data_IF_342546717895
#
_entry.id   IF_342546717895
#
_cell.length_a   1.000
_cell.length_b   1.000
_cell.length_c   1.000
_cell.angle_alpha   90.00
_cell.angle_beta   90.00
_cell.angle_gamma   90.00
#
_symmetry.space_group_name_H-M   'P 1'
#
loop_
_entity.id
_entity.type
_entity.pdbx_description
1 polymer ?
#
# COMPACT_ATOMS: atom_id res chain seq x y z
N UNK A 1 6.59 -3.88 -12.28
CA UNK A 1 6.72 -5.04 -11.47
C UNK A 1 7.28 -5.20 -10.03
N UNK A 2 6.09 -4.33 -9.21
CA UNK A 2 6.46 -3.80 -7.68
C UNK A 2 6.94 -5.29 -6.99
N UNK A 3 8.28 -4.96 -6.61
CA UNK A 3 8.84 -5.76 -5.38
C UNK A 3 9.11 -5.51 -4.17
N UNK A 4 7.96 -4.48 -3.58
CA UNK A 4 7.58 -4.74 -2.68
C UNK A 4 6.64 -5.17 -2.08
N UNK A 5 6.20 -5.83 -0.77
CA UNK A 5 5.23 -6.58 -0.42
C UNK A 5 4.94 -5.57 0.48
N UNK A 6 3.27 -5.58 0.75
CA UNK A 6 2.49 -4.80 1.24
C UNK A 6 2.33 -5.22 2.70
N UNK A 7 2.79 -3.94 3.46
CA UNK A 7 3.13 -4.15 4.81
C UNK A 7 2.18 -3.15 5.64
N UNK A 8 0.84 -3.85 6.40
CA UNK A 8 -0.02 -3.06 7.49
C UNK A 8 0.42 -1.83 8.16
N UNK A 9 0.22 -0.64 8.09
CA UNK A 9 0.88 0.32 8.75
C UNK A 9 1.91 1.34 7.65
N UNK A 10 1.83 0.70 6.99
CA UNK A 10 2.85 1.14 6.06
C UNK A 10 2.84 1.95 4.64
N UNK A 11 3.40 2.99 4.71
CA UNK A 11 2.96 4.13 3.30
C UNK A 11 3.88 4.05 1.79
N UNK A 12 2.70 3.90 0.67
CA UNK A 12 3.80 4.07 -0.23
C UNK A 12 3.45 5.29 -1.32
N UNK A 13 3.44 5.31 -2.19
CA UNK A 13 3.71 6.21 -2.75
C UNK A 13 3.47 5.66 -4.48
N UNK A 14 2.46 6.40 -5.43
CA UNK A 14 1.94 5.51 -6.64
C UNK A 14 2.90 6.74 -7.40
N UNK A 15 3.86 5.77 -8.13
CA UNK A 15 4.60 6.89 -8.97
C UNK A 15 3.99 7.40 -9.99
N UNK A 16 3.03 6.45 -10.72
CA UNK A 16 2.32 6.77 -11.88
C UNK A 16 1.19 7.54 -12.03
N UNK A 17 0.74 7.21 -10.85
CA UNK A 17 -0.82 8.54 -10.11
C UNK A 17 -0.44 9.74 -9.27
N UNK A 18 1.15 9.44 -8.80
CA UNK A 18 1.64 10.85 -7.83
C UNK A 18 0.58 10.64 -6.32
N UNK A 19 0.07 9.60 -6.19
CA UNK A 19 -0.97 9.47 -5.01
C UNK A 19 -0.30 8.50 -3.97
N UNK A 20 -0.96 9.08 -2.78
CA UNK A 20 -0.30 8.30 -1.46
C UNK A 20 -1.40 7.28 -0.80
N UNK A 21 -1.04 6.43 -0.49
CA UNK A 21 -1.78 5.53 0.29
C UNK A 21 -0.88 5.14 1.59
N UNK A 22 -1.80 4.38 2.09
CA UNK A 22 -1.50 3.49 3.48
C UNK A 22 -2.03 2.04 3.44
N UNK A 23 -1.49 0.99 3.76
CA UNK A 23 -1.96 -0.69 3.66
C UNK A 23 -2.62 -0.36 5.18
N UNK A 24 -3.99 -0.93 5.03
CA UNK A 24 -4.46 -0.82 6.41
C UNK A 24 -5.03 -2.24 6.33
N UNK A 25 -4.76 -3.00 5.68
CA UNK A 25 -4.89 -5.11 6.21
C UNK A 25 -4.54 -5.24 4.96
N UNK A 26 -4.12 -6.70 5.24
CA UNK A 26 -3.89 -7.33 4.15
C UNK A 26 -4.55 -8.94 5.12
N UNK A 27 -5.05 -9.31 3.92
CA UNK A 27 -5.74 -10.74 4.43
C UNK A 27 -5.08 -11.77 4.23
N UNK A 28 -4.81 -12.53 5.32
CA UNK A 28 -3.98 -14.02 5.41
C UNK A 28 -4.62 -14.70 4.68
N UNK A 29 -5.63 -15.05 4.13
CA UNK A 29 -6.99 -16.55 3.92
C UNK A 29 -7.63 -15.89 2.47
N UNK A 30 -7.79 -14.83 2.25
CA UNK A 30 -8.23 -14.13 0.69
C UNK A 30 -7.20 -13.04 0.11
N UNK A 31 -6.69 -12.84 -0.93
CA UNK A 31 -5.60 -12.41 -1.60
C UNK A 31 -5.86 -11.19 -2.36
N UNK A 32 -6.33 -10.53 -0.69
CA UNK A 32 -6.92 -8.84 -1.07
C UNK A 32 -6.11 -8.02 0.02
N UNK A 33 -5.80 -7.09 -0.31
CA UNK A 33 -5.10 -5.68 0.64
C UNK A 33 -5.57 -4.35 0.75
N UNK A 34 -6.10 -4.45 1.59
CA UNK A 34 -6.65 -3.17 1.82
C UNK A 34 -5.66 -1.30 2.00
N UNK A 35 -6.45 -0.77 1.20
CA UNK A 35 -5.11 0.81 1.03
C UNK A 35 -6.27 1.70 1.38
N UNK A 36 -5.76 2.86 2.31
CA UNK A 36 -6.47 3.74 2.55
C UNK A 36 -5.44 5.66 1.92
N UNK A 37 -6.07 6.00 1.37
CA UNK A 37 -5.64 7.17 0.58
C UNK A 37 -5.57 8.09 2.05
N UNK A 38 -5.05 9.61 1.57
CA UNK A 38 -4.73 10.28 2.75
C UNK A 38 -5.83 11.52 3.01
N UNK A 39 -7.08 11.41 1.56
CA UNK A 39 -8.47 11.24 2.19
C UNK A 39 -9.74 11.09 3.18
N UNK A 40 -8.95 9.88 3.51
CA UNK A 40 -9.77 8.75 4.10
C UNK A 40 -10.23 7.70 3.49
N UNK A 41 -10.59 8.04 2.08
CA UNK A 41 -10.96 6.85 1.12
C UNK A 41 -10.13 5.36 1.25
N UNK A 42 -10.53 4.14 1.57
CA UNK A 42 -10.48 3.04 1.69
C UNK A 42 -10.51 2.22 0.28
N UNK A 43 -9.68 1.52 -0.20
CA UNK A 43 -9.79 0.79 -1.49
C UNK A 43 -9.25 -0.76 -1.44
N UNK A 44 -9.71 -1.97 -1.91
CA UNK A 44 -9.25 -3.02 -1.92
C UNK A 44 -8.61 -3.30 -3.12
N UNK A 45 -7.53 -4.10 -3.43
CA UNK A 45 -6.91 -3.85 -4.38
C UNK A 45 -5.88 -5.22 -4.30
N UNK A 46 -5.80 -6.19 -4.95
CA UNK A 46 -5.34 -7.89 -4.90
C UNK A 46 -4.11 -7.64 -5.13
N UNK A 47 -3.10 -8.82 -4.95
CA UNK A 47 -1.79 -9.07 -4.71
C UNK A 47 -1.78 -9.06 -6.37
N UNK A 48 -2.36 -9.85 -7.45
CA UNK A 48 -1.55 -9.61 -8.60
C UNK A 48 -1.87 -7.82 -9.31
N UNK A 49 -2.72 -7.20 -8.82
CA UNK A 49 -2.66 -5.57 -8.69
C UNK A 49 -1.59 -4.61 -8.28
N UNK A 50 -1.34 -4.73 -6.92
CA UNK A 50 -0.66 -4.36 -6.42
C UNK A 50 0.69 -4.85 -6.70
N UNK A 51 1.53 -6.33 -7.04
CA UNK A 51 2.28 -5.81 -7.62
C UNK A 51 2.48 -5.62 -9.61
N UNK A 52 1.74 -4.87 -10.17
CA UNK A 52 1.55 -4.35 -11.23
C UNK A 52 2.47 -2.65 -11.19
N UNK A 53 1.62 -2.51 -9.86
CA UNK A 53 1.62 -0.85 -9.58
C UNK A 53 3.47 -0.78 -9.45
N UNK A 54 4.05 0.41 -9.66
CA UNK A 54 4.99 1.27 -9.62
C UNK A 54 5.10 2.32 -8.28
N UNK A 55 5.16 1.85 -7.45
CA UNK A 55 5.50 2.14 -5.94
C UNK A 55 6.71 2.20 -5.26
N UNK A 56 6.58 3.37 -4.25
CA UNK A 56 7.82 3.34 -4.22
C UNK A 56 7.64 3.38 -1.83
N UNK A 57 8.50 3.40 -1.25
CA UNK A 57 8.45 3.42 -0.06
C UNK A 57 8.41 4.38 0.73
N UNK A 58 7.49 5.19 1.39
CA UNK A 58 7.35 6.26 2.12
C UNK A 58 7.82 6.52 3.58
N UNK A 59 8.51 6.81 3.87
CA UNK A 59 9.67 6.41 5.50
C UNK A 59 8.51 7.45 6.67
N UNK A 60 7.56 6.78 6.77
CA UNK A 60 6.72 7.39 7.91
C UNK A 60 7.96 7.14 9.04
N UNK A 61 8.66 8.07 9.53
CA UNK A 61 10.08 8.45 10.36
C UNK A 61 9.75 7.90 11.89
N UNK A 62 8.07 7.45 11.85
CA UNK A 62 7.92 7.13 13.44
C UNK A 62 7.29 5.78 13.39
N UNK A 63 7.81 5.06 12.68
CA UNK A 63 8.12 2.93 12.87
C UNK A 63 9.17 2.25 13.50
N UNK A 64 10.40 3.42 14.44
CA UNK A 64 10.89 3.37 15.17
C UNK A 64 11.50 3.96 16.40
N UNK A 65 10.86 3.68 17.58
CA UNK A 65 11.44 3.81 19.26
C UNK A 65 11.12 3.10 20.36
#
# INVERSE_FOLDING_TARGET
>A
MGELDPIVGQWYLDLEQDDRFKVVAVDERGDEIDIEYEDGETRTVGFDEWYDLDLDLMDDEEAGS
#
